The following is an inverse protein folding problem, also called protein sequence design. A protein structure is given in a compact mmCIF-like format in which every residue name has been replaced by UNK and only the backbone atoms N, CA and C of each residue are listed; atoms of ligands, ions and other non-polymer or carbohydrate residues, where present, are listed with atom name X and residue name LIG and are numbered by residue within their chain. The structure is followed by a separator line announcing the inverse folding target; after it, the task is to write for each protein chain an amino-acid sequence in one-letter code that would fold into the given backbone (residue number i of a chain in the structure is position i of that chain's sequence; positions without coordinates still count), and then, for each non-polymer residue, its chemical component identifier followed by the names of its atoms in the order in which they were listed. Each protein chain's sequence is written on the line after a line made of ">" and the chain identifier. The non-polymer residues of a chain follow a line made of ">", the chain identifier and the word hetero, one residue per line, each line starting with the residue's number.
data_IF_811173703249
#
_entry.id   IF_811173703249
#
_cell.length_a   1.000
_cell.length_b   1.000
_cell.length_c   1.000
_cell.angle_alpha   90.00
_cell.angle_beta   90.00
_cell.angle_gamma   90.00
#
_symmetry.space_group_name_H-M   'P 1'
#
loop_
_entity.id
_entity.type
_entity.pdbx_description
1 polymer ?
#
# COMPACT_ATOMS: atom_id res chain seq x y z
N UNK A 1 -20.57 -0.22 41.15
CA UNK A 1 -19.24 0.14 41.47
C UNK A 1 -18.79 -0.85 42.75
N UNK A 2 -17.46 -1.10 42.30
CA UNK A 2 -16.40 -2.31 42.50
C UNK A 2 -15.06 -2.12 42.34
N UNK A 3 -14.41 -1.52 43.33
CA UNK A 3 -13.15 -1.52 43.24
C UNK A 3 -12.07 -2.28 43.65
N UNK A 4 -11.27 -3.27 42.56
CA UNK A 4 -9.83 -3.55 42.82
C UNK A 4 -9.05 -3.07 42.79
N UNK A 5 -7.83 -3.92 43.35
CA UNK A 5 -6.78 -3.05 43.51
C UNK A 5 -5.24 -3.20 42.70
N UNK A 6 -4.26 -2.24 42.99
CA UNK A 6 -3.41 -2.28 42.07
C UNK A 6 -2.21 -3.07 42.79
N UNK A 7 -1.23 -3.69 42.28
CA UNK A 7 -0.02 -4.48 43.01
C UNK A 7 0.91 -3.73 41.65
N UNK A 8 1.40 -3.12 42.07
CA UNK A 8 3.08 -2.58 41.73
C UNK A 8 3.99 -3.24 42.46
N UNK A 9 5.18 -3.83 41.14
CA UNK A 9 5.96 -4.69 41.59
C UNK A 9 7.42 -3.93 41.26
N UNK A 10 8.35 -3.33 41.80
CA UNK A 10 9.58 -2.11 41.07
C UNK A 10 10.61 -3.19 41.79
N UNK A 11 11.30 -3.74 40.68
CA UNK A 11 12.81 -4.32 40.97
C UNK A 11 14.03 -3.68 40.81
N UNK A 12 14.41 -3.13 41.38
CA UNK A 12 16.05 -2.00 41.32
C UNK A 12 16.92 -3.12 41.28
N UNK A 13 17.77 -3.59 40.83
CA UNK A 13 19.17 -3.98 40.86
C UNK A 13 20.43 -3.20 40.09
N UNK A 14 20.79 -2.50 40.85
CA UNK A 14 22.17 -1.70 40.89
C UNK A 14 23.32 -2.78 41.35
N UNK A 15 24.59 -3.15 40.26
CA UNK A 15 25.55 -3.48 40.47
C UNK A 15 26.37 -2.96 39.76
N UNK A 16 26.92 -2.15 40.68
CA UNK A 16 28.44 -1.36 40.65
C UNK A 16 29.07 -2.64 40.66
N UNK A 17 30.77 -2.87 40.27
CA UNK A 17 32.03 -3.09 40.53
C UNK A 17 32.69 -2.15 39.96
N UNK A 18 33.53 -1.82 40.89
CA UNK A 18 34.95 -0.92 40.34
C UNK A 18 35.83 -2.16 40.92
N UNK A 19 37.41 -1.71 39.80
CA UNK A 19 38.32 -2.42 40.01
C UNK A 19 39.41 -1.56 39.28
N UNK A 20 40.51 -0.71 40.39
CA UNK A 20 41.76 -0.28 40.44
C UNK A 20 42.46 -1.18 40.07
N UNK A 21 43.54 -1.07 39.10
CA UNK A 21 44.44 -2.17 39.27
C UNK A 21 45.36 -2.29 37.65
N UNK A 22 46.68 -1.49 37.72
CA UNK A 22 47.73 -1.31 38.62
C UNK A 22 48.90 -1.80 37.49
N UNK A 23 49.75 -0.85 37.43
CA UNK A 23 51.03 -0.99 36.20
C UNK A 23 51.75 -2.30 35.77
N UNK A 24 52.50 -1.42 34.67
CA UNK A 24 53.26 -2.02 33.72
C UNK A 24 53.39 -2.14 32.44
N UNK A 25 54.82 -1.64 32.82
CA UNK A 25 55.38 -0.89 31.37
C UNK A 25 56.21 -2.34 30.84
N UNK A 26 55.52 -2.35 29.75
CA UNK A 26 56.78 -3.34 28.01
C UNK A 26 56.19 -2.98 26.58
N UNK A 27 57.14 -2.09 26.06
CA UNK A 27 57.54 -1.77 24.72
C UNK A 27 56.96 -2.88 24.03
N UNK A 28 55.86 -3.32 23.32
CA UNK A 28 55.77 -4.65 22.33
C UNK A 28 55.36 -3.27 20.55
N UNK A 29 55.58 -4.62 19.65
CA UNK A 29 55.78 -3.30 18.69
C UNK A 29 54.05 -3.71 18.08
N UNK A 30 54.50 -2.03 17.13
CA UNK A 30 52.62 -1.65 16.85
C UNK A 30 52.21 -2.98 15.60
N UNK A 31 51.21 -3.11 16.05
CA UNK A 31 50.54 -3.76 15.27
C UNK A 31 50.04 -3.38 14.13
N UNK A 32 49.94 -3.38 12.84
CA UNK A 32 49.82 -2.97 11.99
C UNK A 32 48.14 -2.75 11.84
N UNK A 33 47.63 -1.06 11.82
CA UNK A 33 46.22 -0.69 11.90
C UNK A 33 45.52 -1.54 10.86
N UNK A 34 44.52 -2.07 11.90
CA UNK A 34 43.44 -2.99 11.45
C UNK A 34 42.71 -1.72 10.84
N UNK A 35 42.06 -1.61 9.45
CA UNK A 35 41.45 -0.42 9.04
C UNK A 35 39.93 -0.39 9.90
N UNK A 36 39.00 0.48 10.38
CA UNK A 36 37.82 0.32 10.58
C UNK A 36 37.14 -0.49 9.92
N UNK A 37 36.24 -1.32 10.43
CA UNK A 37 35.47 -1.99 9.61
C UNK A 37 34.69 -0.79 9.00
N UNK A 38 34.43 -1.26 7.84
CA UNK A 38 33.38 -0.45 6.24
C UNK A 38 31.57 -0.86 6.96
N UNK A 39 31.31 -0.16 7.51
CA UNK A 39 30.34 0.11 8.09
C UNK A 39 29.49 -0.45 6.71
N UNK A 40 28.91 -1.27 5.85
CA UNK A 40 27.74 -1.53 4.88
C UNK A 40 26.60 -0.50 4.69
N UNK A 41 27.20 0.42 4.17
CA UNK A 41 26.01 1.67 3.81
C UNK A 41 24.39 0.72 3.70
N UNK A 42 23.85 1.04 5.07
CA UNK A 42 22.33 0.24 4.83
C UNK A 42 21.96 1.09 3.43
N UNK A 43 21.61 0.12 2.04
CA UNK A 43 21.74 0.28 0.78
C UNK A 43 19.81 0.38 0.44
N UNK A 44 19.49 1.47 0.76
CA UNK A 44 17.96 1.87 0.19
C UNK A 44 17.48 1.27 -0.78
N UNK A 45 16.19 0.70 -0.56
CA UNK A 45 15.85 -0.59 -1.81
C UNK A 45 15.73 0.56 -2.80
N UNK A 46 15.54 1.85 -2.93
CA UNK A 46 15.31 2.29 -4.31
C UNK A 46 16.60 3.39 -4.41
N UNK A 47 16.66 4.19 -5.68
CA UNK A 47 17.75 4.99 -5.89
C UNK A 47 17.73 6.56 -6.05
N UNK A 48 16.29 6.76 -5.79
CA UNK A 48 15.62 8.25 -5.27
C UNK A 48 15.91 8.67 -3.86
N UNK A 49 16.70 10.09 -3.98
CA UNK A 49 16.62 10.73 -2.99
C UNK A 49 15.54 11.25 -2.41
N UNK A 50 15.55 11.45 -1.23
CA UNK A 50 14.33 11.80 -0.38
C UNK A 50 13.79 13.30 -0.96
N UNK A 51 14.20 14.61 -1.79
CA UNK A 51 13.96 15.55 -2.37
C UNK A 51 13.54 15.10 -4.08
N UNK A 52 14.08 14.19 -4.71
CA UNK A 52 13.16 13.24 -5.49
C UNK A 52 11.71 12.71 -5.64
N UNK A 53 11.70 12.04 -4.25
CA UNK A 53 10.37 11.88 -3.80
C UNK A 53 8.98 12.67 -4.02
N UNK A 54 9.67 14.02 -2.77
CA UNK A 54 8.91 14.80 -2.55
C UNK A 54 8.57 15.32 -3.71
N UNK A 55 9.19 15.94 -4.62
CA UNK A 55 9.20 16.65 -6.10
C UNK A 55 8.29 15.73 -6.88
N UNK A 56 8.27 14.36 -6.75
CA UNK A 56 7.29 13.95 -7.28
C UNK A 56 5.94 14.38 -6.64
N UNK A 57 5.81 13.79 -5.42
CA UNK A 57 4.85 13.43 -4.69
C UNK A 57 3.89 14.78 -4.72
N UNK A 58 4.33 16.12 -4.66
CA UNK A 58 3.57 17.41 -4.51
C UNK A 58 3.55 17.70 -6.23
N UNK A 59 4.18 16.82 -7.13
CA UNK A 59 3.67 17.31 -8.80
C UNK A 59 2.78 16.74 -8.93
N UNK A 60 2.22 15.37 -8.46
CA UNK A 60 1.31 14.59 -9.08
C UNK A 60 1.54 13.97 -10.02
N UNK A 61 2.54 14.28 -10.91
CA UNK A 61 2.60 14.26 -12.67
C UNK A 61 3.37 12.67 -12.55
N UNK A 62 4.04 11.50 -11.56
CA UNK A 62 4.90 10.45 -11.59
C UNK A 62 4.46 9.78 -10.42
N UNK A 63 3.07 8.83 -10.47
CA UNK A 63 2.79 8.22 -9.16
C UNK A 63 3.29 6.97 -9.44
N UNK A 64 3.65 6.26 -10.73
CA UNK A 64 4.09 4.59 -10.72
C UNK A 64 5.33 4.94 -11.74
N UNK A 65 5.79 3.78 -11.42
CA UNK A 65 7.04 3.22 -12.47
C UNK A 65 6.77 3.27 -14.03
N UNK A 66 7.76 3.02 -14.89
CA UNK A 66 7.77 2.98 -16.36
C UNK A 66 6.99 1.25 -15.99
N UNK A 67 6.24 0.89 -16.87
CA UNK A 67 5.10 -0.48 -16.90
C UNK A 67 4.41 -1.00 -15.69
N UNK A 68 4.21 0.14 -14.79
CA UNK A 68 3.40 -0.69 -13.72
C UNK A 68 1.89 -0.67 -14.48
N UNK A 69 1.23 -1.14 -13.97
CA UNK A 69 -0.34 -1.51 -14.31
C UNK A 69 -1.19 -0.17 -14.53
N UNK A 70 -1.52 -0.18 -15.67
CA UNK A 70 -2.64 0.91 -16.24
C UNK A 70 -3.54 0.49 -17.12
N UNK A 71 -4.60 0.93 -16.58
CA UNK A 71 -5.72 1.06 -17.67
C UNK A 71 -5.61 1.96 -18.50
N UNK A 72 -6.09 1.36 -20.04
CA UNK A 72 -6.26 2.96 -21.04
C UNK A 72 -7.80 3.05 -21.23
N UNK A 73 -8.30 3.94 -21.03
CA UNK A 73 -9.23 5.12 -20.93
C UNK A 73 -8.95 5.55 -22.34
N UNK A 74 -10.14 5.18 -22.88
CA UNK A 74 -11.01 5.90 -24.01
C UNK A 74 -11.10 7.51 -23.95
N UNK A 75 -10.56 8.54 -24.98
CA UNK A 75 -10.57 10.12 -24.61
C UNK A 75 -11.76 10.75 -24.70
N UNK A 76 -12.72 9.78 -25.22
CA UNK A 76 -14.20 10.15 -25.20
C UNK A 76 -15.07 10.07 -23.90
N UNK A 77 -14.07 9.01 -22.83
CA UNK A 77 -14.82 8.99 -22.06
C UNK A 77 -14.96 9.74 -20.57
N UNK A 78 -14.75 10.93 -20.58
CA UNK A 78 -14.11 12.65 -20.10
C UNK A 78 -13.79 11.73 -18.78
N UNK A 79 -14.16 11.50 -17.27
CA UNK A 79 -13.74 11.89 -16.25
C UNK A 79 -14.04 10.37 -15.93
N UNK A 80 -12.59 9.89 -15.77
CA UNK A 80 -13.39 8.23 -15.68
C UNK A 80 -13.02 7.72 -13.78
N UNK A 81 -13.86 7.38 -13.19
CA UNK A 81 -13.83 6.42 -11.40
C UNK A 81 -14.27 5.36 -12.46
N UNK A 82 -13.54 4.35 -11.75
CA UNK A 82 -13.70 2.96 -11.24
C UNK A 82 -13.07 2.25 -9.64
N UNK A 83 -14.61 2.18 -9.77
CA UNK A 83 -14.60 1.11 -7.90
C UNK A 83 -14.75 -0.56 -8.45
N UNK A 84 -14.45 -1.21 -7.75
CA UNK A 84 -15.04 -2.33 -7.15
C UNK A 84 -16.33 -2.51 -6.57
N UNK A 85 -17.06 -3.16 -6.46
CA UNK A 85 -18.67 -3.00 -5.46
C UNK A 85 -18.34 -3.95 -4.57
N UNK A 86 -18.41 -3.24 -3.47
CA UNK A 86 -18.36 -3.77 -1.85
C UNK A 86 -19.82 -4.26 -1.19
N UNK A 87 -19.23 -5.39 0.05
CA UNK A 87 -20.48 -5.88 0.69
C UNK A 87 -21.68 -4.54 0.87
N UNK A 88 -21.14 -3.40 1.69
CA UNK A 88 -21.74 -2.26 2.27
C UNK A 88 -22.67 -1.95 1.26
N UNK A 89 -22.14 -1.89 -0.30
CA UNK A 89 -22.71 -0.78 -1.27
C UNK A 89 -24.29 -1.56 -2.22
N UNK A 90 -24.10 -3.12 -1.44
CA UNK A 90 -25.74 -4.36 -1.50
C UNK A 90 -26.12 -4.71 -0.57
N UNK A 91 -25.51 -4.19 0.65
CA UNK A 91 -26.14 -5.51 1.88
C UNK A 91 -25.85 -4.40 2.63
N UNK A 92 -27.26 -3.73 3.48
CA UNK A 92 -28.10 -2.34 3.41
C UNK A 92 -26.82 -2.30 5.43
N UNK A 93 -26.04 -2.70 5.73
CA UNK A 93 -25.34 -2.68 6.56
C UNK A 93 -24.05 -2.34 6.33
N UNK A 94 -23.71 -1.17 6.93
CA UNK A 94 -22.48 -0.45 7.14
C UNK A 94 -21.50 -1.07 8.11
N UNK A 95 -21.64 -2.07 8.99
CA UNK A 95 -20.82 -2.32 9.83
C UNK A 95 -20.10 -3.19 9.43
N UNK A 96 -18.81 -3.04 9.94
CA UNK A 96 -17.42 -3.57 9.57
C UNK A 96 -17.76 -5.60 9.97
N UNK A 97 -16.80 -6.37 8.76
CA UNK A 97 -16.14 -5.62 7.99
C UNK A 97 -16.03 -5.37 6.45
N UNK A 98 -16.08 -4.60 5.85
CA UNK A 98 -15.96 -4.15 4.11
C UNK A 98 -14.94 -5.47 3.68
N UNK A 99 -15.76 -5.88 2.17
CA UNK A 99 -14.91 -6.87 1.59
C UNK A 99 -15.45 -6.41 0.23
N UNK A 100 -14.84 -6.89 -0.75
CA UNK A 100 -14.97 -6.51 -2.30
C UNK A 100 -15.68 -7.87 -2.28
N UNK A 101 -16.82 -7.55 -3.42
CA UNK A 101 -17.63 -9.08 -4.19
C UNK A 101 -16.98 -9.85 -5.05
N UNK A 102 -17.49 -11.06 -4.86
CA UNK A 102 -17.02 -11.70 -6.29
C UNK A 102 -18.11 -12.69 -6.69
N UNK A 103 -18.06 -12.92 -8.27
CA UNK A 103 -18.88 -13.95 -8.59
C UNK A 103 -18.49 -14.36 -10.14
N UNK A 104 -18.70 -15.61 -10.33
CA UNK A 104 -18.81 -16.08 -11.75
C UNK A 104 -19.99 -16.76 -12.63
N UNK A 105 -21.06 -16.07 -11.75
CA UNK A 105 -22.27 -15.53 -12.21
C UNK A 105 -22.69 -14.17 -12.51
N UNK A 106 -22.52 -13.85 -14.38
CA UNK A 106 -23.15 -12.76 -14.87
C UNK A 106 -24.36 -11.88 -13.97
N UNK A 107 -25.38 -12.48 -13.95
CA UNK A 107 -26.31 -11.98 -13.37
C UNK A 107 -26.56 -11.60 -11.98
N UNK A 108 -25.61 -12.47 -11.17
CA UNK A 108 -25.35 -12.07 -9.62
C UNK A 108 -24.79 -11.15 -9.51
N UNK A 109 -23.44 -10.53 -10.14
CA UNK A 109 -22.59 -9.72 -10.39
C UNK A 109 -23.24 -8.10 -10.98
N UNK A 110 -24.41 -8.40 -11.95
CA UNK A 110 -25.37 -7.51 -12.31
C UNK A 110 -25.94 -7.00 -11.17
N UNK A 111 -26.82 -7.80 -11.03
CA UNK A 111 -27.46 -7.52 -9.68
C UNK A 111 -26.88 -6.78 -8.55
N UNK A 112 -25.56 -7.14 -8.13
CA UNK A 112 -24.88 -6.25 -7.26
C UNK A 112 -24.63 -4.94 -7.65
N UNK A 113 -24.32 -5.31 -9.13
CA UNK A 113 -23.58 -3.20 -9.56
C UNK A 113 -24.96 -3.08 -9.49
N UNK A 114 -26.19 -2.96 -9.88
CA UNK A 114 -27.86 -2.32 -9.91
C UNK A 114 -27.32 -1.97 -8.31
N UNK A 115 -27.46 -2.45 -7.71
CA UNK A 115 -27.94 -2.12 -5.98
C UNK A 115 -26.85 -1.24 -5.48
N UNK A 116 -25.99 -1.25 -6.06
CA UNK A 116 -24.61 -0.36 -5.38
C UNK A 116 -24.82 1.60 -6.58
N UNK A 117 -25.45 1.26 -7.60
CA UNK A 117 -25.50 2.19 -8.01
C UNK A 117 -27.03 3.15 -7.34
N UNK A 118 -27.86 2.24 -7.17
CA UNK A 118 -29.09 2.78 -6.67
C UNK A 118 -28.69 3.28 -5.48
N UNK A 119 -27.49 2.95 -4.03
CA UNK A 119 -27.07 3.83 -3.55
C UNK A 119 -26.32 4.66 -3.63
N UNK A 120 -25.84 4.84 -4.84
CA UNK A 120 -24.94 6.10 -4.98
C UNK A 120 -25.80 7.31 -5.38
N UNK A 121 -25.27 8.37 -5.13
CA UNK A 121 -26.09 9.98 -4.47
C UNK A 121 -26.70 10.15 -6.00
N UNK A 122 -26.10 9.94 -7.04
CA UNK A 122 -26.52 9.78 -8.75
C UNK A 122 -26.17 8.50 -9.18
N UNK A 123 -27.62 7.90 -9.36
CA UNK A 123 -27.64 6.95 -10.71
C UNK A 123 -27.88 7.30 -11.94
N UNK A 124 -26.52 7.20 -12.67
CA UNK A 124 -26.61 6.97 -13.93
C UNK A 124 -26.80 5.99 -14.90
N UNK A 125 -26.91 6.32 -16.17
CA UNK A 125 -27.61 5.03 -16.82
C UNK A 125 -26.10 4.45 -17.43
N UNK A 126 -26.82 3.14 -17.60
CA UNK A 126 -25.88 1.90 -17.91
C UNK A 126 -25.54 2.60 -19.49
N UNK A 127 -24.32 2.35 -20.14
CA UNK A 127 -23.74 2.72 -20.99
C UNK A 127 -23.11 1.43 -21.72
N UNK A 128 -22.71 0.56 -21.06
CA UNK A 128 -21.54 -0.66 -21.45
C UNK A 128 -22.00 -1.78 -20.49
N UNK A 129 -21.35 -2.58 -21.16
CA UNK A 129 -20.66 -3.74 -19.94
C UNK A 129 -19.54 -4.43 -20.68
N UNK A 130 -18.50 -4.91 -19.90
CA UNK A 130 -17.68 -5.70 -19.98
C UNK A 130 -17.02 -6.89 -19.51
N UNK A 131 -17.33 -8.07 -19.91
CA UNK A 131 -16.41 -9.00 -19.26
C UNK A 131 -14.97 -9.33 -19.72
N UNK A 132 -14.09 -9.35 -18.60
CA UNK A 132 -12.60 -10.11 -18.87
C UNK A 132 -12.76 -11.60 -17.70
N UNK A 133 -11.06 -11.79 -18.04
CA UNK A 133 -10.79 -13.08 -16.81
C UNK A 133 -11.15 -12.56 -15.57
N UNK A 134 -10.82 -11.51 -15.65
CA UNK A 134 -10.59 -10.74 -13.35
C UNK A 134 -11.99 -10.27 -13.42
N UNK A 135 -12.64 -9.70 -14.24
CA UNK A 135 -14.21 -9.09 -13.09
C UNK A 135 -15.24 -9.00 -14.65
N UNK A 136 -16.09 -8.68 -13.87
CA UNK A 136 -17.48 -8.07 -14.97
C UNK A 136 -17.54 -6.68 -14.19
N UNK A 137 -17.80 -5.94 -15.81
CA UNK A 137 -17.59 -3.79 -15.33
C UNK A 137 -18.75 -3.96 -15.93
N UNK A 138 -19.53 -2.98 -15.73
CA UNK A 138 -20.74 -2.11 -15.73
C UNK A 138 -20.15 -0.57 -15.44
N UNK A 139 -20.55 0.04 -16.64
CA UNK A 139 -20.11 1.53 -16.99
C UNK A 139 -21.03 2.12 -17.08
N UNK A 140 -21.23 3.26 -16.36
CA UNK A 140 -22.49 3.92 -16.21
C UNK A 140 -22.15 5.48 -16.31
N UNK A 141 -23.14 6.51 -16.93
CA UNK A 141 -22.60 7.47 -16.96
C UNK A 141 -22.59 8.43 -15.43
N UNK A 142 -21.77 9.46 -15.79
CA UNK A 142 -21.91 10.42 -14.15
C UNK A 142 -22.67 11.56 -15.14
N UNK A 143 -23.50 12.44 -14.37
CA UNK A 143 -23.95 13.37 -14.88
C UNK A 143 -23.87 14.17 -14.07
N UNK A 144 -22.41 14.21 -13.00
CA UNK A 144 -21.75 15.51 -11.63
C UNK A 144 -21.17 16.48 -12.56
N UNK A 145 -20.56 16.90 -11.93
CA UNK A 145 -19.26 17.61 -12.27
C UNK A 145 -17.88 17.16 -11.51
N UNK A 146 -16.78 16.86 -12.16
CA UNK A 146 -16.96 16.51 -13.74
C UNK A 146 -17.93 15.58 -14.27
N UNK A 147 -18.06 15.80 -15.58
CA UNK A 147 -19.06 14.45 -16.37
C UNK A 147 -18.06 13.26 -16.45
N UNK A 148 -18.60 12.26 -17.13
CA UNK A 148 -18.30 11.55 -17.46
C UNK A 148 -18.63 9.76 -17.13
N UNK A 149 -17.76 8.60 -16.77
CA UNK A 149 -18.32 7.56 -16.93
C UNK A 149 -17.73 6.94 -15.04
N UNK A 150 -18.77 5.93 -14.67
CA UNK A 150 -18.13 5.53 -13.54
C UNK A 150 -18.24 3.75 -13.61
N UNK A 151 -17.47 3.13 -13.65
CA UNK A 151 -16.73 1.50 -13.91
C UNK A 151 -16.96 1.07 -12.69
N UNK A 152 -18.35 0.43 -12.77
CA UNK A 152 -18.48 -1.29 -11.36
C UNK A 152 -17.82 -2.00 -12.04
N UNK A 153 -17.14 -2.69 -10.83
CA UNK A 153 -16.64 -3.83 -11.08
C UNK A 153 -16.76 -4.79 -9.45
N UNK A 154 -17.36 -5.99 -10.36
CA UNK A 154 -17.29 -7.40 -9.66
C UNK A 154 -16.46 -8.44 -10.25
N UNK A 155 -15.42 -8.91 -9.21
CA UNK A 155 -14.31 -9.58 -9.00
C UNK A 155 -15.07 -11.28 -9.93
N UNK A 156 -14.08 -11.94 -10.73
CA UNK A 156 -14.47 -12.96 -11.13
C UNK A 156 -14.10 -13.49 -9.68
N UNK A 157 -14.87 -14.62 -9.46
CA UNK A 157 -14.40 -15.53 -7.94
C UNK A 157 -13.13 -16.25 -8.80
N UNK A 158 -13.28 -17.01 -9.86
CA UNK A 158 -12.44 -17.89 -10.80
C UNK A 158 -11.17 -16.91 -10.74
N UNK A 159 -11.25 -15.49 -11.01
CA UNK A 159 -9.46 -15.01 -10.20
C UNK A 159 -9.32 -14.97 -9.38
N UNK A 160 -10.09 -13.91 -8.58
CA UNK A 160 -9.86 -13.73 -7.16
C UNK A 160 -11.18 -13.30 -6.24
N UNK A 161 -10.74 -14.73 -5.32
CA UNK A 161 -12.11 -14.03 -4.05
C UNK A 161 -11.27 -13.19 -2.87
N UNK A 162 -11.68 -12.07 -2.44
CA UNK A 162 -11.87 -11.10 -1.23
C UNK A 162 -12.88 -11.00 -0.58
N UNK A 163 -13.65 -11.69 -0.58
CA UNK A 163 -15.11 -12.39 0.38
C UNK A 163 -14.76 -11.86 1.56
N UNK A 164 -13.67 -12.05 1.95
CA UNK A 164 -13.16 -12.29 3.57
C UNK A 164 -12.14 -11.22 3.79
N UNK A 165 -11.34 -10.54 2.89
CA UNK A 165 -10.63 -9.22 3.48
C UNK A 165 -11.07 -8.15 3.75
N UNK A 166 -11.03 -7.85 5.04
CA UNK A 166 -10.96 -7.05 5.75
C UNK A 166 -10.29 -5.33 4.97
N UNK A 167 -11.11 -4.78 4.31
CA UNK A 167 -10.48 -3.37 3.33
C UNK A 167 -9.94 -2.34 4.14
N UNK A 168 -10.27 -2.48 5.56
CA UNK A 168 -9.80 -1.58 6.24
C UNK A 168 -8.45 -2.35 7.08
N UNK A 169 -7.61 -3.16 6.65
CA UNK A 169 -6.60 -3.62 7.46
C UNK A 169 -5.65 -3.31 6.21
N UNK A 170 -4.29 -2.88 6.54
CA UNK A 170 -3.38 -2.98 5.52
C UNK A 170 -2.29 -4.24 5.76
N UNK A 171 -2.34 -5.24 6.82
CA UNK A 171 -1.35 -6.53 6.75
C UNK A 171 -3.00 -7.58 7.17
N UNK A 172 -1.93 -8.41 6.65
CA UNK A 172 -2.60 -10.19 6.66
C UNK A 172 -2.83 -9.99 5.33
N UNK A 173 -3.93 -11.38 5.41
CA UNK A 173 -4.79 -11.92 4.19
C UNK A 173 -5.22 -10.48 3.43
N UNK A 174 -5.13 -10.82 2.16
CA UNK A 174 -5.32 -9.79 0.77
C UNK A 174 -5.81 -10.86 -0.53
N UNK A 175 -6.69 -12.31 -0.17
CA UNK A 175 -7.32 -13.14 -0.57
C UNK A 175 -7.22 -14.26 -1.14
N UNK A 176 -7.62 -14.60 -2.07
CA UNK A 176 -7.03 -16.12 -2.45
C UNK A 176 -7.58 -15.93 -4.18
N UNK A 177 -6.27 -16.02 -4.73
CA UNK A 177 -6.40 -15.45 -5.97
C UNK A 177 -6.52 -17.36 -6.59
N UNK A 178 -7.17 -17.21 -7.42
CA UNK A 178 -7.67 -18.75 -8.39
C UNK A 178 -7.43 -18.74 -9.45
N UNK A 179 -6.87 -18.06 -10.46
CA UNK A 179 -6.12 -18.14 -11.57
C UNK A 179 -4.72 -19.03 -11.40
N UNK A 180 -5.11 -19.50 -12.52
CA UNK A 180 -4.25 -20.86 -12.87
C UNK A 180 -3.47 -20.52 -14.16
N UNK A 181 -1.67 -21.13 -14.26
CA UNK A 181 -1.06 -20.97 -13.26
C UNK A 181 -0.71 -19.86 -12.53
N UNK A 182 -0.36 -19.97 -10.52
CA UNK A 182 0.11 -18.46 -10.49
C UNK A 182 1.60 -18.37 -11.03
N UNK A 183 2.11 -17.25 -11.69
CA UNK A 183 3.55 -16.69 -11.54
C UNK A 183 3.57 -15.57 -11.28
N UNK A 184 5.28 -15.10 -11.31
CA UNK A 184 5.24 -13.98 -10.83
C UNK A 184 4.69 -12.78 -11.72
N UNK A 185 4.46 -13.02 -12.94
CA UNK A 185 3.82 -11.91 -13.77
C UNK A 185 2.55 -11.42 -13.17
N UNK A 186 1.24 -12.68 -13.48
CA UNK A 186 0.77 -12.67 -12.54
C UNK A 186 0.07 -12.29 -11.19
N UNK A 187 1.64 -12.14 -10.22
CA UNK A 187 1.43 -11.77 -8.68
C UNK A 187 1.52 -10.48 -9.15
N UNK A 188 2.57 -10.06 -9.87
CA UNK A 188 2.89 -8.31 -10.21
C UNK A 188 1.61 -7.99 -10.69
N UNK A 189 1.28 -8.11 -11.78
CA UNK A 189 0.07 -7.60 -12.56
C UNK A 189 -1.28 -6.98 -11.49
N UNK A 190 -1.52 -8.25 -10.14
CA UNK A 190 -2.45 -8.34 -9.47
C UNK A 190 -2.19 -6.98 -8.23
N UNK A 191 -0.48 -7.45 -8.15
CA UNK A 191 -0.44 -6.60 -6.61
C UNK A 191 -0.57 -5.01 -7.47
N UNK A 192 0.03 -4.92 -8.44
CA UNK A 192 0.06 -3.54 -9.52
C UNK A 192 -1.57 -3.09 -9.16
N UNK A 193 -2.37 -3.99 -9.88
CA UNK A 193 -3.94 -3.71 -9.98
C UNK A 193 -4.29 -3.13 -8.48
N UNK A 194 -4.27 -4.17 -7.40
CA UNK A 194 -4.98 -3.78 -6.62
C UNK A 194 -4.46 -2.42 -5.80
N UNK A 195 -3.17 -1.83 -5.86
CA UNK A 195 -2.66 -0.75 -5.63
C UNK A 195 -3.82 0.50 -6.22
N UNK A 196 -4.33 0.47 -7.48
CA UNK A 196 -5.25 1.22 -8.20
C UNK A 196 -6.73 1.72 -7.19
N UNK A 197 -6.91 0.49 -6.70
CA UNK A 197 -8.01 0.21 -5.89
C UNK A 197 -8.18 1.08 -4.52
N UNK A 198 -6.90 1.39 -3.83
CA UNK A 198 -6.71 1.67 -2.63
C UNK A 198 -6.90 3.20 -2.27
N UNK A 199 -6.95 3.41 -1.24
CA UNK A 199 -6.53 5.06 -0.76
C UNK A 199 -5.67 5.29 -1.21
N UNK A 200 -4.06 4.84 -1.30
CA UNK A 200 -3.01 5.04 -2.19
C UNK A 200 -2.71 5.77 -3.58
N UNK A 201 -3.93 5.36 -4.51
CA UNK A 201 -3.88 5.47 -5.43
C UNK A 201 -4.55 7.37 -6.10
N UNK A 202 -4.32 8.31 -4.71
CA UNK A 202 -4.50 9.64 -4.46
C UNK A 202 -3.31 10.36 -4.48
N UNK A 203 -3.79 11.98 -4.68
CA UNK A 203 -2.77 12.46 -4.63
C UNK A 203 -1.73 12.27 -3.22
N UNK A 204 -0.45 12.95 -3.32
CA UNK A 204 0.46 12.80 -2.34
C UNK A 204 0.62 11.04 -1.94
N UNK A 205 0.51 10.13 -2.69
CA UNK A 205 1.06 9.11 -2.55
C UNK A 205 1.75 8.46 -4.09
N UNK A 206 3.28 7.60 -3.82
CA UNK A 206 3.46 7.06 -5.62
C UNK A 206 3.97 5.64 -5.22
N UNK A 207 4.36 5.14 -6.21
CA UNK A 207 5.06 3.91 -6.43
C UNK A 207 6.30 4.04 -6.63
N UNK A 208 7.18 3.84 -5.97
CA UNK A 208 8.61 4.41 -6.04
C UNK A 208 9.12 2.92 -6.99
N UNK A 209 8.95 2.33 -7.05
CA UNK A 209 9.58 0.72 -7.20
C UNK A 209 8.13 -0.60 -7.23
N UNK A 210 8.42 -1.31 -8.37
CA UNK A 210 7.56 -2.38 -8.48
C UNK A 210 8.35 -3.63 -9.08
N UNK A 211 8.73 -4.49 -7.95
CA UNK A 211 9.58 -5.78 -8.36
C UNK A 211 8.88 -6.96 -7.41
N UNK A 212 9.38 -8.25 -8.54
CA UNK A 212 9.18 -9.19 -8.18
C UNK A 212 10.44 -9.56 -6.93
N UNK A 213 10.10 -10.41 -6.05
CA UNK A 213 11.19 -10.93 -5.02
C UNK A 213 11.54 -12.11 -5.24
N UNK A 214 12.36 -12.97 -5.15
CA UNK A 214 13.00 -14.32 -5.77
C UNK A 214 13.26 -14.88 -4.40
N UNK A 215 12.26 -15.70 -3.93
CA UNK A 215 12.53 -17.10 -2.88
C UNK A 215 11.93 -18.12 -2.78
N UNK A 216 12.44 -19.09 -2.14
CA UNK A 216 12.30 -20.32 -2.49
C UNK A 216 10.39 -21.03 -2.26
N UNK A 217 9.36 -21.03 -2.78
CA UNK A 217 8.56 -22.22 -2.19
C UNK A 217 7.18 -21.06 -2.38
N UNK A 218 7.04 -19.40 -2.34
CA UNK A 218 6.25 -18.94 -2.28
C UNK A 218 6.85 -17.50 -3.48
N UNK A 219 5.77 -17.19 -4.03
CA UNK A 219 5.82 -16.16 -5.11
C UNK A 219 5.65 -14.80 -3.87
N UNK A 220 6.67 -13.56 -4.56
CA UNK A 220 6.65 -12.45 -3.50
C UNK A 220 6.67 -11.49 -4.67
N UNK A 221 6.34 -10.17 -4.04
CA UNK A 221 6.17 -9.22 -5.33
C UNK A 221 5.64 -7.53 -4.06
N UNK A 222 6.91 -6.83 -4.54
CA UNK A 222 7.36 -5.88 -3.65
C UNK A 222 7.13 -4.57 -4.04
N UNK A 223 6.64 -3.91 -3.45
CA UNK A 223 6.43 -2.19 -3.60
C UNK A 223 6.55 -1.54 -3.14
N UNK A 224 7.48 -0.76 -3.22
CA UNK A 224 7.80 0.12 -2.68
C UNK A 224 7.07 1.83 -2.60
N UNK A 225 6.16 2.45 -2.04
CA UNK A 225 5.13 3.34 -1.97
C UNK A 225 6.33 4.36 -1.17
N UNK A 226 5.62 6.01 -1.49
CA UNK A 226 5.70 6.68 -0.27
C UNK A 226 4.10 7.00 -0.68
N UNK A 227 4.08 8.48 0.71
CA UNK A 227 2.78 8.97 1.13
C UNK A 227 3.59 10.03 1.90
N UNK A 228 2.61 10.99 1.70
CA UNK A 228 2.27 11.99 1.54
C UNK A 228 1.61 12.81 3.05
N UNK A 229 1.94 12.60 4.25
CA UNK A 229 0.74 13.27 5.40
C UNK A 229 0.82 14.85 5.87
N UNK A 230 -0.33 15.70 5.69
CA UNK A 230 -0.20 16.80 5.27
C UNK A 230 -0.22 16.79 7.26
N UNK A 231 0.74 17.51 7.86
CA UNK A 231 0.50 18.16 9.06
C UNK A 231 0.73 19.67 9.11
N UNK A 232 -0.60 20.09 10.09
CA UNK A 232 -0.81 20.90 10.65
C UNK A 232 -0.31 21.45 11.51
N UNK A 233 0.41 22.65 11.16
CA UNK A 233 1.08 23.59 12.49
C UNK A 233 2.23 23.51 13.10
N UNK A 234 2.87 22.56 13.21
CA UNK A 234 4.50 22.41 13.71
C UNK A 234 4.79 22.63 12.01
N UNK A 235 5.81 23.89 11.73
CA UNK A 235 6.72 24.48 11.21
C UNK A 235 6.32 24.42 9.61
N UNK A 236 5.11 24.30 9.36
CA UNK A 236 4.77 23.76 7.52
C UNK A 236 5.10 22.52 7.02
N UNK A 237 5.38 21.85 7.43
CA UNK A 237 6.20 20.68 7.07
C UNK A 237 5.50 19.19 6.94
N UNK A 238 5.19 18.94 5.85
CA UNK A 238 4.26 17.23 5.59
C UNK A 238 5.25 16.52 5.95
N UNK A 239 5.39 15.08 6.76
CA UNK A 239 5.64 13.85 6.96
C UNK A 239 5.47 12.63 5.49
N UNK A 240 6.51 12.60 5.08
CA UNK A 240 6.72 12.12 4.21
C UNK A 240 6.92 10.22 4.74
N UNK A 241 6.33 9.22 4.04
CA UNK A 241 6.27 7.89 5.14
C UNK A 241 6.83 7.08 3.74
N UNK A 242 7.75 6.16 3.74
CA UNK A 242 8.17 5.48 2.96
C UNK A 242 8.23 3.99 3.26
N UNK A 243 7.23 3.26 2.62
CA UNK A 243 6.84 1.93 3.05
C UNK A 243 7.07 0.80 2.39
N UNK A 244 7.20 -0.43 2.42
CA UNK A 244 7.24 -1.73 1.41
C UNK A 244 5.51 -2.51 1.63
N UNK A 245 4.94 -2.58 0.79
CA UNK A 245 4.30 -3.89 0.16
C UNK A 245 4.50 -5.07 -0.17
N UNK A 246 4.53 -6.05 0.76
CA UNK A 246 5.08 -7.15 0.39
C UNK A 246 3.76 -8.15 0.23
N UNK A 247 3.77 -8.21 -1.11
CA UNK A 247 2.27 -9.45 -1.46
C UNK A 247 3.13 -10.75 -1.36
N UNK A 248 2.94 -11.94 -0.71
CA UNK A 248 3.37 -13.01 -0.90
C UNK A 248 1.75 -14.10 -1.21
N UNK A 249 1.95 -14.98 -2.49
CA UNK A 249 1.13 -15.80 -2.43
C UNK A 249 1.82 -17.36 -2.83
N UNK A 250 0.79 -18.14 -1.97
CA UNK A 250 1.28 -19.80 -2.49
C UNK A 250 0.92 -19.99 -3.35
N UNK A 251 1.62 -20.38 -4.34
CA UNK A 251 1.90 -21.16 -6.17
C UNK A 251 0.61 -22.32 -6.11
N UNK A 252 0.12 -23.12 -4.93
CA UNK A 252 -0.74 -24.40 -5.06
C UNK A 252 -2.10 -24.04 -4.70
N UNK A 253 -1.97 -23.18 -3.32
CA UNK A 253 -3.24 -22.68 -2.54
C UNK A 253 -3.82 -21.59 -3.29
N UNK A 254 -3.09 -20.82 -3.41
CA UNK A 254 -3.63 -19.56 -4.18
C UNK A 254 -3.63 -18.30 -2.98
N UNK A 255 -3.41 -18.52 -1.78
CA UNK A 255 -3.70 -17.76 -0.33
C UNK A 255 -2.76 -16.62 -0.70
N UNK A 256 -3.30 -15.35 -0.57
CA UNK A 256 -2.66 -14.66 -0.75
C UNK A 256 -2.51 -13.05 0.35
N UNK A 257 -1.11 -13.01 1.05
CA UNK A 257 -1.11 -12.17 2.12
C UNK A 257 -0.56 -10.84 1.70
N UNK A 258 -0.77 -9.49 2.55
CA UNK A 258 -0.44 -8.74 2.02
C UNK A 258 0.53 -7.83 3.39
N UNK A 259 1.71 -7.69 4.06
CA UNK A 259 2.46 -6.80 4.74
C UNK A 259 3.04 -6.30 3.99
N UNK A 260 2.88 -4.29 4.63
CA UNK A 260 3.39 -3.05 5.00
C UNK A 260 4.47 -3.30 6.15
N UNK A 261 5.53 -2.82 5.61
CA UNK A 261 6.59 -2.32 6.73
C UNK A 261 6.58 -0.82 6.38
N UNK A 262 6.57 0.31 7.63
CA UNK A 262 7.92 1.66 6.93
C UNK A 262 9.33 1.18 7.23
N UNK A 263 10.14 1.54 6.01
CA UNK A 263 11.09 1.48 5.73
C UNK A 263 11.94 3.08 6.41
N UNK A 264 11.45 4.10 6.18
CA UNK A 264 11.90 5.29 6.96
C UNK A 264 11.03 6.59 6.73
N UNK A 265 10.99 7.74 7.14
CA UNK A 265 10.45 8.80 7.07
C UNK A 265 11.17 9.96 6.52
N UNK A 266 10.42 10.88 6.56
CA UNK A 266 11.30 12.11 6.58
C UNK A 266 10.26 13.33 6.57
N UNK A 267 10.41 14.98 6.47
CA UNK A 267 10.03 15.87 6.58
C UNK A 267 10.06 16.47 5.25
N UNK A 268 8.83 17.34 4.77
CA UNK A 268 9.52 18.14 3.42
C UNK A 268 8.45 19.49 3.69
N UNK A 269 8.51 20.30 2.83
CA UNK A 269 7.35 21.28 2.78
C UNK A 269 7.99 21.94 1.68
N UNK A 270 6.67 22.01 0.89
CA UNK A 270 6.42 22.88 -0.32
C UNK A 270 6.62 24.37 -0.66
N UNK A 271 7.49 25.07 -1.20
CA UNK A 271 7.80 26.25 -1.06
C UNK A 271 7.53 26.89 -2.91
N UNK A 272 6.32 27.61 -3.38
CA UNK A 272 6.14 27.84 -4.49
C UNK A 272 5.83 26.14 -5.40
N UNK A 273 6.38 26.73 -5.76
CA UNK A 273 6.56 24.95 -6.95
C UNK A 273 7.61 24.09 -7.27
N UNK A 274 8.77 24.30 -5.88
CA UNK A 274 9.45 23.68 -5.35
C UNK A 274 9.40 22.78 -3.97
N UNK A 275 10.12 21.64 -3.84
CA UNK A 275 9.53 21.00 -2.57
C UNK A 275 11.18 21.41 -1.97
N UNK A 276 11.22 21.12 -0.65
CA UNK A 276 12.47 21.78 -0.04
C UNK A 276 12.45 20.40 1.41
N UNK A 277 13.05 19.53 1.77
CA UNK A 277 13.70 18.95 2.99
C UNK A 277 13.40 20.03 4.79
N UNK A 278 12.34 19.46 5.13
CA UNK A 278 12.74 20.25 6.51
C UNK A 278 13.85 19.45 7.18
N UNK A 279 14.52 20.29 8.11
CA UNK A 279 15.78 19.51 9.46
C UNK A 279 14.68 18.17 9.64
N UNK A 280 16.12 17.50 10.23
CA UNK A 280 16.06 16.24 11.07
C UNK A 280 15.14 16.22 12.01
N UNK A 281 13.97 16.07 11.85
CA UNK A 281 12.48 15.85 13.09
C UNK A 281 12.52 14.42 12.73
N UNK A 282 13.03 13.76 14.14
CA UNK A 282 12.53 12.06 13.97
C UNK A 282 11.03 12.22 14.58
N UNK A 283 10.34 11.89 13.61
CA UNK A 283 8.48 11.44 14.03
C UNK A 283 8.50 10.42 14.56
#
# INVERSE_FOLDING_TARGET
>A
MTKVALAVSVSCVSMLLTACGGGGGGDSPSAPASSPPTVAANSRPIVQTDLEIVTALYSDNARTPNNFYSETVAPSMGYVSTVHVKSGDVFSNNALPQYELCSDDWNQAYGWAEQAAQSAPQTGLLLETNTSTRFYEFVRERTGQPAGVTRARVYRCAYLDRGTVDLRTVNNRAGLLNQRPITSTVLQELSEYLWRFTQYNNYGNSVLKSTPVVNSGNLQHDLVIASLTPRGAANGCDRIDVYTWLHTVDPQTGELTLTATTLWNFAAKRVGYWAELCGTSTF
#
